data_IF_225652322312
#
_entry.id   IF_225652322312
#
_cell.length_a   1.000
_cell.length_b   1.000
_cell.length_c   1.000
_cell.angle_alpha   90.00
_cell.angle_beta   90.00
_cell.angle_gamma   90.00
#
_symmetry.space_group_name_H-M   'P 1'
#
loop_
_entity.id
_entity.type
_entity.pdbx_description
1 polymer ?
#
# COMPACT_ATOMS: atom_id res chain seq x y z
N UNK A 1 -51.24 -53.90 35.29
CA UNK A 1 -51.41 -52.75 34.05
C UNK A 1 -49.86 -52.26 33.75
N UNK A 2 -49.34 -52.61 33.23
CA UNK A 2 -47.92 -52.41 32.73
C UNK A 2 -47.35 -51.47 31.91
N UNK A 3 -46.87 -50.40 31.70
CA UNK A 3 -46.79 -49.48 30.93
C UNK A 3 -45.20 -49.95 30.03
N UNK A 4 -45.19 -50.22 28.63
CA UNK A 4 -43.51 -50.36 27.84
C UNK A 4 -44.09 -49.38 26.86
N UNK A 5 -42.92 -48.40 26.90
CA UNK A 5 -42.73 -47.05 26.02
C UNK A 5 -42.17 -47.47 24.66
N UNK A 6 -42.75 -46.79 24.10
CA UNK A 6 -42.57 -46.74 22.29
C UNK A 6 -40.95 -46.69 22.71
N UNK A 7 -40.09 -47.58 21.56
CA UNK A 7 -38.73 -47.21 21.06
C UNK A 7 -38.35 -46.63 19.66
N UNK A 8 -38.39 -45.14 19.67
CA UNK A 8 -37.90 -44.69 18.28
C UNK A 8 -36.07 -44.04 18.77
N UNK A 9 -35.28 -45.10 18.12
CA UNK A 9 -33.80 -44.46 18.27
C UNK A 9 -33.70 -43.53 16.89
N UNK A 10 -34.35 -41.93 17.35
CA UNK A 10 -33.57 -40.76 16.38
C UNK A 10 -31.76 -40.78 16.61
N UNK A 11 -31.44 -41.28 15.51
CA UNK A 11 -29.74 -41.08 15.65
C UNK A 11 -29.65 -39.74 14.77
N UNK A 12 -29.20 -38.52 15.60
CA UNK A 12 -29.36 -37.38 15.81
C UNK A 12 -27.63 -37.10 15.28
N UNK A 13 -27.16 -37.54 13.98
CA UNK A 13 -25.94 -37.17 13.20
C UNK A 13 -25.60 -35.43 13.36
N UNK A 14 -24.84 -35.26 14.80
CA UNK A 14 -24.12 -33.99 14.83
C UNK A 14 -22.85 -33.94 13.35
N UNK A 15 -23.58 -33.20 12.71
CA UNK A 15 -22.43 -32.48 11.67
C UNK A 15 -21.96 -31.43 11.99
N UNK A 16 -21.03 -31.40 13.31
CA UNK A 16 -19.50 -30.42 13.37
C UNK A 16 -19.68 -30.35 11.95
N UNK A 17 -19.74 -28.90 11.45
CA UNK A 17 -19.44 -28.01 10.59
C UNK A 17 -18.27 -27.23 11.30
N UNK A 18 -17.39 -27.99 11.62
CA UNK A 18 -15.96 -26.75 11.66
C UNK A 18 -16.09 -26.12 10.43
N UNK A 19 -16.91 -24.76 10.17
CA UNK A 19 -16.42 -23.82 9.02
C UNK A 19 -15.52 -23.25 9.36
N UNK A 20 -13.89 -23.87 9.05
CA UNK A 20 -12.72 -22.78 9.42
C UNK A 20 -12.66 -21.72 8.57
N UNK A 21 -12.99 -20.75 8.09
CA UNK A 21 -13.13 -19.46 7.60
C UNK A 21 -12.13 -19.01 8.16
N UNK A 22 -10.72 -19.26 7.87
CA UNK A 22 -9.46 -18.84 8.46
C UNK A 22 -9.88 -17.67 7.86
N UNK A 23 -9.91 -16.19 8.87
CA UNK A 23 -9.52 -14.86 8.51
C UNK A 23 -8.75 -15.16 7.20
N UNK A 24 -8.93 -14.23 6.14
CA UNK A 24 -8.13 -13.64 5.34
C UNK A 24 -7.14 -12.40 5.94
N UNK A 25 -6.20 -13.60 6.53
CA UNK A 25 -4.72 -11.71 6.91
C UNK A 25 -4.55 -11.68 5.48
N UNK A 26 -5.44 -10.33 5.19
CA UNK A 26 -4.43 -9.21 4.27
C UNK A 26 -3.24 -9.34 4.79
N UNK A 27 -1.94 -9.16 3.98
CA UNK A 27 -0.17 -8.93 4.53
C UNK A 27 -0.62 -7.35 4.99
N UNK A 28 -0.11 -6.89 6.14
CA UNK A 28 -0.02 -5.78 6.90
C UNK A 28 1.07 -5.61 6.83
N UNK A 29 2.50 -5.84 5.98
CA UNK A 29 3.85 -5.73 6.18
C UNK A 29 4.27 -6.79 4.93
N UNK A 30 5.38 -5.40 3.93
CA UNK A 30 5.87 -6.02 3.42
C UNK A 30 6.93 -5.51 2.45
N UNK A 31 7.66 -5.74 1.08
CA UNK A 31 7.99 -5.17 0.32
C UNK A 31 7.82 -5.25 -1.21
N UNK A 32 7.72 -3.75 -2.19
CA UNK A 32 6.92 -3.72 -3.17
C UNK A 32 7.87 -3.13 -4.51
N UNK A 33 7.66 -3.34 -5.41
CA UNK A 33 8.35 -2.37 -6.28
C UNK A 33 6.86 -2.00 -7.39
N UNK A 34 7.10 -0.46 -7.62
CA UNK A 34 5.79 0.44 -8.02
C UNK A 34 6.62 0.98 -9.91
N UNK A 35 5.73 1.00 -10.24
CA UNK A 35 5.78 2.25 -11.63
C UNK A 35 5.10 2.41 -12.44
N UNK A 36 5.36 3.69 -13.04
CA UNK A 36 4.06 4.54 -13.83
C UNK A 36 3.59 3.89 -15.46
N UNK A 37 4.35 2.75 -15.42
CA UNK A 37 3.86 1.77 -16.72
C UNK A 37 3.12 0.88 -16.76
N UNK A 38 2.98 0.37 -15.23
CA UNK A 38 2.20 -0.78 -15.13
C UNK A 38 1.21 -0.96 -14.02
N UNK A 39 1.36 -0.31 -12.84
CA UNK A 39 0.86 -0.41 -11.59
C UNK A 39 1.06 0.79 -10.36
N UNK A 40 -0.21 0.85 -9.77
CA UNK A 40 0.49 1.25 -8.51
C UNK A 40 0.36 0.34 -7.27
N UNK A 41 0.29 1.28 -5.82
CA UNK A 41 0.26 0.06 -4.63
C UNK A 41 -1.18 0.36 -4.13
N UNK A 42 -1.56 -0.74 -3.73
CA UNK A 42 -3.34 -0.89 -2.77
C UNK A 42 -2.56 -1.48 -1.21
N UNK A 43 -2.29 -0.85 -0.39
CA UNK A 43 -2.67 -1.53 0.92
C UNK A 43 -3.59 -2.67 1.21
N UNK A 44 -4.56 -2.13 0.68
CA UNK A 44 -5.65 -3.09 1.30
C UNK A 44 -5.23 -4.89 0.41
N UNK A 45 -4.90 -4.79 -0.35
CA UNK A 45 -4.81 -5.49 -1.41
C UNK A 45 -2.79 -6.16 -0.92
N UNK A 46 -2.14 -5.62 -0.45
CA UNK A 46 -0.66 -5.82 -0.11
C UNK A 46 -0.09 -5.99 -1.02
N UNK A 47 -0.41 -5.45 -2.07
CA UNK A 47 0.16 -5.74 -3.77
C UNK A 47 0.31 -4.49 -4.57
N UNK A 48 1.30 -4.42 -5.52
CA UNK A 48 1.10 -3.61 -6.57
C UNK A 48 -0.29 -3.81 -7.76
N UNK A 49 -0.90 -2.96 -7.89
CA UNK A 49 -2.44 -3.66 -8.64
C UNK A 49 -1.85 -2.59 -9.93
N UNK A 50 -2.47 -2.93 -11.12
CA UNK A 50 -2.56 -2.35 -12.44
C UNK A 50 -3.87 -1.43 -12.16
N UNK A 51 -3.82 -0.49 -12.70
CA UNK A 51 -4.66 0.84 -13.12
C UNK A 51 -4.83 1.79 -14.29
N UNK A 52 -6.16 1.59 -15.15
CA UNK A 52 -6.73 1.12 -14.22
C UNK A 52 -7.21 -0.40 -14.04
N UNK A 53 -7.71 -1.18 -13.86
CA UNK A 53 -8.20 -2.38 -13.73
C UNK A 53 -9.52 -2.99 -13.73
N UNK A 54 -10.22 -4.21 -14.46
CA UNK A 54 -11.48 -4.54 -14.48
C UNK A 54 -12.49 -4.63 -12.80
N UNK A 55 -11.62 -4.61 -11.83
CA UNK A 55 -12.17 -5.01 -10.39
C UNK A 55 -12.64 -3.39 -9.95
N UNK A 56 -11.91 -2.57 -10.62
CA UNK A 56 -12.53 -0.97 -10.80
C UNK A 56 -11.28 -0.47 -8.97
N UNK A 57 -10.48 -1.16 -8.48
CA UNK A 57 -9.73 -0.56 -7.51
C UNK A 57 -8.58 0.39 -7.65
N UNK A 58 -9.01 1.79 -6.94
CA UNK A 58 -7.83 2.84 -6.70
C UNK A 58 -6.76 2.46 -6.15
N UNK A 59 -5.46 2.26 -6.68
CA UNK A 59 -4.48 2.50 -5.93
C UNK A 59 -3.84 3.04 -5.24
N UNK A 60 -3.85 2.88 -3.53
CA UNK A 60 -3.52 4.12 -2.65
C UNK A 60 -2.20 5.16 -2.86
N UNK A 61 -1.39 4.78 -3.86
CA UNK A 61 0.08 4.99 -4.45
C UNK A 61 -0.14 4.93 -5.71
N UNK A 62 0.30 6.18 -6.25
CA UNK A 62 0.61 6.29 -8.39
C UNK A 62 1.89 6.51 -7.91
N UNK A 63 2.59 6.54 -9.02
CA UNK A 63 4.00 6.95 -8.89
C UNK A 63 4.38 7.93 -10.55
N UNK A 64 4.77 8.91 -10.25
CA UNK A 64 4.82 9.81 -11.46
C UNK A 64 6.54 10.21 -11.58
N UNK A 65 7.08 10.31 -12.83
CA UNK A 65 8.38 11.63 -13.14
C UNK A 65 8.12 12.66 -12.81
N UNK A 66 9.01 13.45 -11.80
CA UNK A 66 8.91 14.58 -11.58
C UNK A 66 9.95 15.06 -12.45
N UNK A 67 9.15 16.56 -12.98
CA UNK A 67 9.88 17.06 -14.32
C UNK A 67 10.34 18.24 -13.84
N UNK A 68 11.18 19.38 -14.40
CA UNK A 68 11.69 20.68 -13.87
C UNK A 68 10.63 21.15 -15.65
N UNK A 69 10.34 22.85 -15.46
CA UNK A 69 9.71 23.52 -16.03
C UNK A 69 9.98 23.13 -17.64
N UNK A 70 11.24 22.88 -17.97
CA UNK A 70 12.01 22.48 -19.10
C UNK A 70 11.51 20.79 -19.50
N UNK A 71 11.27 20.24 -18.88
CA UNK A 71 10.98 18.80 -19.22
C UNK A 71 12.15 17.82 -18.66
N UNK A 72 13.04 18.58 -17.55
CA UNK A 72 13.85 17.57 -17.25
C UNK A 72 14.09 16.62 -16.04
N UNK A 73 14.23 15.70 -16.42
CA UNK A 73 14.17 14.77 -14.95
C UNK A 73 14.17 14.80 -13.79
N UNK A 74 14.03 15.26 -12.58
CA UNK A 74 14.20 15.46 -11.35
C UNK A 74 13.98 13.99 -10.22
N UNK A 75 13.22 13.29 -10.88
CA UNK A 75 13.10 12.03 -10.15
C UNK A 75 11.86 11.38 -10.06
N UNK A 76 11.32 11.12 -8.75
CA UNK A 76 9.84 10.23 -8.83
C UNK A 76 9.03 11.47 -7.36
N UNK A 77 7.31 11.22 -7.76
CA UNK A 77 6.94 11.86 -7.04
C UNK A 77 5.16 10.51 -6.72
N UNK A 78 4.97 10.73 -5.46
CA UNK A 78 3.71 10.15 -5.86
C UNK A 78 2.59 10.69 -5.15
N UNK A 79 1.81 10.15 -6.07
CA UNK A 79 0.17 11.02 -6.52
C UNK A 79 -0.82 9.84 -5.82
N UNK A 80 -1.94 9.89 -5.76
CA UNK A 80 -3.31 9.42 -5.57
C UNK A 80 -4.23 9.72 -7.08
N UNK A 81 -5.29 8.81 -7.47
CA UNK A 81 -6.02 8.59 -8.62
C UNK A 81 -6.94 10.27 -8.26
N UNK A 82 -7.30 10.32 -6.83
CA UNK A 82 -8.43 11.75 -6.53
C UNK A 82 -7.47 12.49 -6.16
N UNK A 83 -7.20 13.95 -5.99
CA UNK A 83 -6.96 15.05 -5.37
C UNK A 83 -7.29 15.04 -4.07
N UNK A 84 -6.73 14.55 -3.25
CA UNK A 84 -6.72 14.67 -1.57
C UNK A 84 -5.34 14.54 -0.81
N UNK A 85 -5.61 14.87 0.41
CA UNK A 85 -4.02 14.77 1.29
C UNK A 85 -3.80 13.20 1.49
N UNK A 86 -2.79 12.82 1.44
CA UNK A 86 -2.54 11.74 1.31
C UNK A 86 -1.06 11.21 2.23
N UNK A 87 -0.56 12.21 1.59
CA UNK A 87 0.93 11.91 1.77
C UNK A 87 1.74 12.71 3.02
N UNK A 88 2.84 12.43 4.18
CA UNK A 88 3.30 13.16 4.97
C UNK A 88 4.31 12.51 4.94
N UNK A 89 5.90 13.42 5.06
CA UNK A 89 6.96 13.19 4.87
C UNK A 89 7.23 12.91 7.03
N UNK A 90 7.49 11.55 7.09
CA UNK A 90 8.02 11.48 8.81
C UNK A 90 9.53 11.92 9.11
N UNK A 91 9.85 11.49 8.17
CA UNK A 91 11.44 11.83 8.47
C UNK A 91 12.49 11.09 6.91
N UNK A 92 13.69 11.65 6.83
CA UNK A 92 14.49 11.57 5.81
C UNK A 92 16.00 11.31 6.54
N UNK A 93 16.58 10.00 6.46
CA UNK A 93 17.83 9.45 7.20
C UNK A 93 19.26 9.92 5.55
N UNK A 94 20.34 10.01 5.84
CA UNK A 94 21.33 9.89 4.61
C UNK A 94 21.73 8.36 4.63
N UNK A 95 21.29 7.25 5.35
CA UNK A 95 21.70 6.25 5.29
C UNK A 95 20.61 4.85 5.06
N UNK A 96 20.89 4.28 4.55
CA UNK A 96 19.73 2.83 4.81
C UNK A 96 18.96 2.00 5.88
N UNK A 97 20.25 1.91 6.63
CA UNK A 97 20.11 0.96 8.01
C UNK A 97 19.10 2.09 9.19
N UNK A 98 19.79 3.39 9.13
CA UNK A 98 19.12 4.34 10.16
C UNK A 98 17.53 4.50 9.55
N UNK A 99 17.61 4.28 8.04
CA UNK A 99 16.36 5.33 7.95
C UNK A 99 15.28 3.89 8.28
N UNK A 100 15.57 2.16 7.93
CA UNK A 100 15.03 0.89 8.52
C UNK A 100 14.65 0.89 9.80
N UNK A 101 15.71 1.55 10.60
CA UNK A 101 15.29 1.16 12.35
C UNK A 101 14.72 2.12 12.63
N UNK A 102 14.70 3.13 12.06
CA UNK A 102 13.51 4.16 12.54
C UNK A 102 11.87 3.72 12.04
N UNK A 103 11.79 2.96 10.41
CA UNK A 103 10.82 2.53 10.03
C UNK A 103 10.24 1.70 11.14
N UNK A 104 11.26 0.49 11.80
CA UNK A 104 10.53 -0.67 12.25
C UNK A 104 10.03 -0.10 13.52
N UNK A 105 10.59 1.28 14.13
CA UNK A 105 10.64 1.17 15.41
C UNK A 105 9.33 2.73 15.69
N UNK A 106 9.12 2.94 14.51
CA UNK A 106 7.88 4.09 14.36
C UNK A 106 6.32 3.49 14.43
N UNK A 107 6.04 3.80 15.72
CA UNK A 107 4.62 3.42 16.95
C UNK A 107 3.38 3.94 16.35
N UNK A 108 3.99 4.88 15.96
CA UNK A 108 2.72 6.42 15.61
C UNK A 108 2.69 6.94 14.19
N UNK A 109 1.97 7.18 13.92
CA UNK A 109 2.06 8.44 12.34
C UNK A 109 1.10 9.43 12.94
N UNK A 110 1.80 10.77 12.15
CA UNK A 110 0.82 11.92 12.47
C UNK A 110 -0.48 11.24 12.23
N UNK A 111 -1.39 12.83 12.39
CA UNK A 111 -2.77 12.80 12.04
C UNK A 111 -2.43 14.14 11.43
N UNK A 112 -2.66 14.99 11.01
CA UNK A 112 -2.52 15.62 10.27
C UNK A 112 -1.29 16.35 9.26
N UNK A 113 -1.47 17.44 8.75
CA UNK A 113 -0.19 18.00 7.60
C UNK A 113 -0.46 16.98 6.62
N UNK A 114 -1.12 16.12 6.12
CA UNK A 114 -1.25 15.44 5.03
C UNK A 114 -0.89 16.30 3.99
N UNK A 115 -0.01 16.05 2.93
CA UNK A 115 0.30 16.92 1.61
C UNK A 115 -0.48 16.43 0.33
N UNK A 116 -1.23 16.68 -0.84
CA UNK A 116 -1.87 16.37 -1.80
C UNK A 116 -0.34 15.17 -2.68
N UNK A 117 0.50 15.16 -2.54
CA UNK A 117 1.50 14.56 -3.27
C UNK A 117 2.55 14.53 -2.68
N UNK A 118 3.55 13.37 -2.44
CA UNK A 118 4.94 13.20 -2.04
C UNK A 118 5.82 13.02 -3.29
N UNK A 119 6.55 14.45 -2.60
CA UNK A 119 7.24 15.30 -3.71
C UNK A 119 8.63 16.37 -2.95
N UNK A 120 10.03 15.91 -3.47
CA UNK A 120 10.73 14.48 -4.40
C UNK A 120 10.46 13.07 -3.35
N UNK A 121 10.33 11.75 -4.26
CA UNK A 121 10.15 11.02 -3.45
C UNK A 121 11.67 10.51 -3.49
N UNK A 122 12.63 10.34 -1.91
CA UNK A 122 14.08 9.70 -1.74
C UNK A 122 14.60 8.55 -1.60
N UNK A 123 15.49 7.85 -1.80
CA UNK A 123 15.69 7.02 -0.88
C UNK A 123 15.45 6.97 0.53
N UNK A 124 15.62 6.28 1.63
CA UNK A 124 15.78 6.72 2.91
C UNK A 124 14.58 7.80 3.75
N UNK A 125 13.87 7.66 2.84
CA UNK A 125 12.56 8.98 3.05
C UNK A 125 11.48 7.60 3.71
N UNK A 126 10.91 8.18 5.16
CA UNK A 126 9.68 7.47 5.29
C UNK A 126 8.63 8.39 5.14
N UNK A 127 7.28 7.72 4.63
CA UNK A 127 6.33 8.52 4.81
C UNK A 127 5.32 7.78 5.36
N UNK A 128 4.09 8.35 6.14
CA UNK A 128 3.29 8.31 6.26
C UNK A 128 2.36 8.45 5.24
N UNK A 129 0.97 7.25 5.46
CA UNK A 129 0.52 7.34 4.07
C UNK A 129 -1.33 7.09 4.17
N UNK A 130 -2.55 7.95 4.13
CA UNK A 130 -3.50 7.86 4.58
C UNK A 130 -4.12 7.28 2.55
N UNK A 131 -4.87 6.17 3.51
CA UNK A 131 -5.35 5.36 2.38
C UNK A 131 -6.46 6.00 1.90
N UNK A 132 -7.07 5.10 0.57
CA UNK A 132 -8.26 5.59 -0.26
C UNK A 132 -9.56 5.21 0.86
N UNK A 133 -9.48 4.49 1.50
CA UNK A 133 -10.49 4.07 2.63
C UNK A 133 -9.72 4.39 4.07
N UNK A 134 -9.30 5.43 3.92
CA UNK A 134 -8.99 6.75 5.37
C UNK A 134 -7.85 5.95 6.07
N UNK A 135 -7.64 5.07 6.01
CA UNK A 135 -7.32 4.00 6.97
C UNK A 135 -4.98 4.15 7.27
N UNK A 136 -4.68 3.97 8.11
CA UNK A 136 -2.89 4.08 7.52
C UNK A 136 -2.05 3.08 7.11
N UNK A 137 -1.38 3.97 5.98
CA UNK A 137 -0.25 2.70 5.82
C UNK A 137 1.34 3.92 6.24
N UNK A 138 2.40 3.18 6.60
CA UNK A 138 3.60 3.79 6.47
C UNK A 138 4.62 3.03 5.00
N UNK A 139 5.24 3.94 4.90
CA UNK A 139 6.41 3.26 4.10
C UNK A 139 7.81 3.86 4.62
N UNK A 140 9.12 2.82 4.22
CA UNK A 140 10.16 3.77 3.80
C UNK A 140 10.72 3.15 2.28
N UNK A 141 11.37 4.30 1.87
CA UNK A 141 11.72 4.19 0.34
C UNK A 141 13.18 3.56 0.03
N UNK A 142 13.09 2.38 -0.39
CA UNK A 142 14.52 1.62 -0.33
C UNK A 142 15.57 1.94 -1.93
N UNK A 143 14.40 2.38 -3.17
CA UNK A 143 15.33 2.98 -3.92
C UNK A 143 14.10 3.87 -5.00
N UNK A 144 14.63 4.56 -5.82
CA UNK A 144 14.10 5.17 -7.10
C UNK A 144 14.48 4.95 -8.23
N UNK A 145 13.85 4.85 -8.91
CA UNK A 145 14.42 5.22 -10.72
C UNK A 145 13.56 6.07 -11.53
N UNK A 146 14.09 7.37 -12.02
CA UNK A 146 13.61 7.78 -13.34
C UNK A 146 14.41 8.61 -14.22
N UNK A 147 13.80 8.06 -15.63
CA UNK A 147 14.87 9.00 -16.37
C UNK A 147 13.32 9.21 -17.60
N UNK A 148 14.12 10.09 -18.60
CA UNK A 148 13.68 10.01 -19.76
C UNK A 148 13.78 8.91 -21.01
N UNK A 149 13.13 8.60 -21.84
CA UNK A 149 13.11 7.63 -22.80
C UNK A 149 12.68 8.35 -24.29
N UNK A 150 13.09 7.74 -25.40
CA UNK A 150 12.81 8.16 -26.98
C UNK A 150 12.15 6.99 -27.78
N UNK A 151 11.08 6.14 -27.37
CA UNK A 151 11.00 5.03 -28.21
C UNK A 151 10.72 5.35 -29.53
N UNK A 152 10.25 6.48 -30.17
CA UNK A 152 10.29 7.20 -31.59
C UNK A 152 10.59 8.43 -31.54
N UNK A 153 11.47 8.79 -33.19
CA UNK A 153 11.43 10.62 -33.19
C UNK A 153 10.39 11.04 -32.89
N UNK A 154 10.03 12.51 -31.81
CA UNK A 154 9.56 13.05 -31.94
C UNK A 154 8.69 13.26 -30.68
N UNK A 155 8.53 11.65 -30.00
CA UNK A 155 7.78 11.26 -29.08
C UNK A 155 9.48 11.61 -27.49
N UNK A 156 8.91 11.74 -26.44
CA UNK A 156 9.80 11.88 -25.42
C UNK A 156 8.33 11.06 -24.32
N UNK A 157 9.28 9.82 -23.68
CA UNK A 157 7.98 9.02 -22.59
C UNK A 157 9.17 9.45 -21.04
N UNK A 158 8.64 9.25 -20.07
CA UNK A 158 9.23 9.66 -18.77
C UNK A 158 8.91 8.48 -17.93
N UNK A 159 9.85 7.46 -17.47
CA UNK A 159 9.93 6.49 -16.79
C UNK A 159 9.90 6.59 -14.99
N UNK A 160 9.23 5.70 -14.33
CA UNK A 160 9.34 6.35 -13.06
C UNK A 160 9.19 5.14 -11.73
N UNK A 161 10.07 4.56 -11.09
CA UNK A 161 10.03 3.68 -10.36
C UNK A 161 10.83 4.26 -8.90
N UNK A 162 9.45 3.23 -7.55
CA UNK A 162 9.96 3.40 -6.65
C UNK A 162 10.04 1.56 -5.82
N UNK A 163 10.54 1.26 -5.07
CA UNK A 163 10.55 0.38 -4.19
C UNK A 163 10.94 0.76 -2.49
N UNK A 164 9.92 -0.25 -2.08
CA UNK A 164 9.45 0.69 -0.13
C UNK A 164 9.26 -1.01 0.51
N UNK A 165 10.08 -0.60 2.04
CA UNK A 165 9.13 -1.62 2.19
C UNK A 165 7.70 -1.21 2.49
N UNK A 166 6.27 -1.59 3.22
CA UNK A 166 5.50 -1.03 3.80
C UNK A 166 5.15 -1.71 5.51
N UNK A 167 3.94 -1.22 5.65
CA UNK A 167 3.46 -1.51 7.09
C UNK A 167 1.83 -0.82 7.16
N UNK A 168 0.81 -1.60 7.55
CA UNK A 168 -0.73 -0.61 7.15
C UNK A 168 -1.43 -1.71 8.17
N UNK A 169 -2.46 -0.60 8.67
CA UNK A 169 -3.25 -0.64 10.03
C UNK A 169 -5.07 -1.27 9.47
N UNK A 170 -4.84 -2.21 9.00
CA UNK A 170 -6.60 -2.41 8.44
C UNK A 170 -7.73 -1.96 9.15
N UNK A 171 -7.84 -1.95 10.52
CA UNK A 171 -8.26 -1.03 11.54
C UNK A 171 -8.61 0.69 11.45
N UNK A 172 -7.74 1.03 10.37
CA UNK A 172 -7.36 2.28 10.73
C UNK A 172 -6.65 3.40 11.63
N UNK A 173 -6.06 2.31 12.76
CA UNK A 173 -5.34 3.01 14.20
C UNK A 173 -4.45 3.84 13.25
N UNK A 174 -3.89 4.62 13.82
CA UNK A 174 -2.29 5.42 13.77
C UNK A 174 -1.14 4.59 14.38
N UNK A 175 -1.57 3.47 15.19
CA UNK A 175 -0.55 3.01 16.02
C UNK A 175 -0.40 1.48 15.36
N UNK A 176 1.36 1.29 15.11
CA UNK A 176 1.86 0.37 14.91
C UNK A 176 2.52 -0.78 15.26
#
# INVERSE_FOLDING_TARGET
MVKLISSFIFLILLFLGCDSTEPIIEDTSGEVTINNSTNGFSFSKGKAISFPNSENISPDILILAHLDQQGTVLGVFFSTDSIRPAFHLVKEFSDVDSAKTFFYNLAEVPDSNYEDLAIPVKINQIWAVKTTESKYGKIVILNTNAYEYSPSPGFRGYYAEAKFKWKYQPNGSRYF
#
